data_IF_865980846302
#
_entry.id   IF_865980846302
#
_cell.length_a   1.000
_cell.length_b   1.000
_cell.length_c   1.000
_cell.angle_alpha   90.00
_cell.angle_beta   90.00
_cell.angle_gamma   90.00
#
_symmetry.space_group_name_H-M   'P 1'
#
loop_
_entity.id
_entity.type
_entity.pdbx_description
1 polymer ?
#
# COMPACT_ATOMS: atom_id res chain seq x y z
N UNK A 1 -4.85 -19.28 18.98
CA UNK A 1 -5.71 -18.64 17.82
C UNK A 1 -4.06 -18.04 16.78
N UNK A 2 -5.09 -18.20 15.65
CA UNK A 2 -3.74 -17.97 14.47
C UNK A 2 -3.24 -16.70 14.23
N UNK A 3 -3.82 -15.69 14.90
CA UNK A 3 -3.72 -14.05 14.67
C UNK A 3 -2.27 -14.18 15.32
N UNK A 4 -1.34 -13.51 14.15
CA UNK A 4 0.33 -12.74 14.23
C UNK A 4 0.64 -11.60 15.29
N UNK A 5 -0.75 -10.71 14.26
CA UNK A 5 -0.44 -9.26 14.55
C UNK A 5 -1.50 -8.67 15.51
N UNK A 6 -1.23 -7.70 16.42
CA UNK A 6 -1.93 -7.41 17.12
C UNK A 6 -1.98 -5.46 17.28
N UNK A 7 -2.33 -4.97 16.66
CA UNK A 7 -1.94 -3.79 16.80
C UNK A 7 -3.27 -3.09 18.08
N UNK A 8 -2.73 -1.74 18.60
CA UNK A 8 -2.94 -1.00 19.72
C UNK A 8 -3.57 0.29 19.21
N UNK A 9 -4.95 0.06 19.17
CA UNK A 9 -5.60 1.45 18.77
C UNK A 9 -5.96 1.74 17.19
N UNK A 10 -6.51 2.93 16.84
CA UNK A 10 -6.69 3.37 15.27
C UNK A 10 -6.86 4.75 15.43
N UNK A 11 -5.81 5.43 15.15
CA UNK A 11 -5.75 7.21 14.69
C UNK A 11 -6.35 7.93 16.15
N UNK A 12 -5.21 7.34 16.92
CA UNK A 12 -5.72 7.58 18.66
C UNK A 12 -5.18 9.27 18.83
N UNK A 13 -4.79 10.01 17.80
CA UNK A 13 -3.76 11.55 17.73
C UNK A 13 -4.99 12.61 17.21
N UNK A 14 -6.08 11.50 16.14
CA UNK A 14 -7.57 12.38 15.74
C UNK A 14 -8.58 11.91 16.72
N UNK A 15 -8.64 11.03 17.56
CA UNK A 15 -9.61 10.62 18.24
C UNK A 15 -10.87 10.45 16.99
N UNK A 16 -12.45 10.86 17.69
CA UNK A 16 -13.45 10.22 16.73
C UNK A 16 -13.75 10.55 14.97
N UNK A 17 -12.49 11.58 14.95
CA UNK A 17 -12.68 12.46 13.14
C UNK A 17 -11.96 10.83 12.52
N UNK A 18 -11.09 10.03 13.22
CA UNK A 18 -10.61 8.66 13.08
C UNK A 18 -10.82 8.00 13.43
N UNK A 19 -12.09 7.54 13.70
CA UNK A 19 -12.57 6.04 14.15
C UNK A 19 -12.34 5.66 15.63
N UNK A 20 -11.42 6.57 16.37
CA UNK A 20 -11.54 6.44 17.84
C UNK A 20 -12.43 7.00 18.54
N UNK A 21 -12.37 5.79 19.45
CA UNK A 21 -13.43 6.90 20.70
C UNK A 21 -12.75 7.36 21.59
N UNK A 22 -11.92 7.77 21.83
CA UNK A 22 -10.67 8.83 22.90
C UNK A 22 -9.72 9.15 21.70
N UNK A 23 -9.38 10.60 21.64
CA UNK A 23 -8.40 11.27 21.56
C UNK A 23 -7.22 11.05 22.59
N UNK A 24 -6.14 10.75 22.73
CA UNK A 24 -5.34 10.73 23.28
C UNK A 24 -3.86 11.86 23.08
N UNK A 25 -3.35 11.81 24.02
CA UNK A 25 -2.30 12.60 24.19
C UNK A 25 -1.20 11.57 24.73
N UNK A 26 -0.05 12.08 24.44
CA UNK A 26 1.09 11.03 24.09
C UNK A 26 1.50 10.56 25.44
N UNK A 27 1.24 11.10 26.64
CA UNK A 27 0.91 10.33 28.20
C UNK A 27 0.17 9.00 28.23
N UNK A 28 -0.85 9.91 27.45
CA UNK A 28 -1.91 9.04 27.80
C UNK A 28 -2.30 7.56 26.97
N UNK A 29 -1.67 7.71 25.91
CA UNK A 29 -1.29 6.33 24.78
C UNK A 29 -0.64 5.34 25.11
N UNK A 30 0.65 6.25 25.56
CA UNK A 30 1.71 5.42 26.11
C UNK A 30 1.58 4.66 27.16
N UNK A 31 0.84 4.88 28.10
CA UNK A 31 -0.13 4.25 29.15
C UNK A 31 -1.22 2.96 28.92
N UNK A 32 -1.67 3.80 27.82
CA UNK A 32 -2.66 2.63 27.41
C UNK A 32 -2.06 1.39 26.45
N UNK A 33 -0.83 1.91 25.58
CA UNK A 33 -0.62 0.88 25.03
C UNK A 33 0.12 -0.49 26.14
N UNK A 34 1.22 0.22 27.36
CA UNK A 34 1.77 -0.72 28.38
C UNK A 34 0.92 -1.86 28.44
N UNK A 35 -0.48 -1.16 29.08
CA UNK A 35 -1.50 -1.69 29.88
C UNK A 35 -2.28 -2.90 28.59
N UNK A 36 -2.46 -2.82 27.09
CA UNK A 36 -2.69 -3.44 26.42
C UNK A 36 -1.87 -4.41 25.95
N UNK A 37 -0.71 -4.05 26.09
CA UNK A 37 0.40 -5.25 25.24
C UNK A 37 0.81 -6.21 26.71
N UNK A 38 0.60 -5.68 27.03
CA UNK A 38 1.07 -6.59 28.53
C UNK A 38 -0.32 -7.63 29.19
N UNK A 39 -1.60 -7.20 28.53
CA UNK A 39 -2.59 -7.74 28.37
C UNK A 39 -2.53 -8.66 27.02
N UNK A 40 -2.13 -8.67 26.22
CA UNK A 40 -2.79 -9.44 24.97
C UNK A 40 -1.18 -10.08 24.86
N UNK A 41 0.13 -10.21 25.58
CA UNK A 41 1.27 -11.17 25.66
C UNK A 41 0.93 -11.80 27.02
N UNK A 42 -0.07 -11.37 27.63
CA UNK A 42 -0.17 -12.61 28.27
C UNK A 42 -1.18 -13.47 28.08
N UNK A 43 -2.16 -13.41 27.06
CA UNK A 43 -2.84 -13.89 26.19
C UNK A 43 -2.44 -15.08 25.42
N UNK A 44 -1.64 -14.29 24.73
CA UNK A 44 -1.14 -14.61 23.54
C UNK A 44 0.63 -14.26 23.49
N UNK A 45 1.68 -15.33 24.39
CA UNK A 45 2.95 -14.74 24.44
C UNK A 45 4.10 -14.53 22.63
N UNK A 46 3.10 -15.43 22.07
CA UNK A 46 3.92 -15.34 20.77
C UNK A 46 3.29 -14.52 19.60
N UNK A 47 2.32 -13.45 20.27
CA UNK A 47 1.56 -12.41 19.43
C UNK A 47 2.70 -11.01 19.21
N UNK A 48 2.75 -10.39 17.93
CA UNK A 48 3.54 -9.48 17.63
C UNK A 48 2.54 -8.41 17.77
N UNK A 49 3.33 -7.24 19.07
CA UNK A 49 2.70 -6.07 19.16
C UNK A 49 3.10 -5.09 18.79
N UNK A 50 2.22 -3.94 18.53
CA UNK A 50 2.73 -2.80 18.01
C UNK A 50 1.70 -1.58 17.78
N UNK A 51 2.09 -0.32 17.10
CA UNK A 51 1.17 1.00 17.21
C UNK A 51 1.78 2.29 16.49
N UNK A 52 1.55 3.35 16.41
CA UNK A 52 0.06 3.48 16.90
C UNK A 52 -1.18 3.67 16.36
N UNK A 53 -1.18 3.33 15.41
CA UNK A 53 -2.02 3.77 13.88
C UNK A 53 -2.15 4.83 13.61
N UNK A 54 -1.42 5.75 13.72
CA UNK A 54 -1.61 7.48 13.56
C UNK A 54 -1.88 7.83 12.35
N UNK A 55 -3.09 8.85 12.34
CA UNK A 55 -3.37 9.52 11.54
C UNK A 55 -1.95 10.39 10.71
N UNK A 56 -1.43 10.81 11.63
CA UNK A 56 -0.39 11.84 11.71
C UNK A 56 1.03 11.49 12.33
N UNK A 57 1.43 11.27 10.97
CA UNK A 57 2.80 10.21 11.27
C UNK A 57 4.11 10.89 11.92
N UNK A 58 3.68 12.36 11.86
CA UNK A 58 4.46 13.16 13.30
C UNK A 58 3.60 13.89 14.56
N UNK A 59 2.68 12.72 14.72
CA UNK A 59 2.23 12.78 16.11
C UNK A 59 3.34 12.71 17.34
N UNK A 60 3.03 13.43 18.35
CA UNK A 60 3.84 13.30 19.33
C UNK A 60 4.06 12.20 20.49
N UNK A 61 2.71 11.39 20.00
CA UNK A 61 2.49 9.87 20.45
C UNK A 61 3.91 8.92 19.86
N UNK A 62 4.32 9.53 18.75
CA UNK A 62 5.21 8.13 17.76
C UNK A 62 7.08 8.22 18.86
N UNK A 63 7.21 9.88 19.17
CA UNK A 63 8.27 9.95 19.98
C UNK A 63 8.45 9.12 21.51
N UNK A 64 7.48 9.81 21.93
CA UNK A 64 7.32 8.65 23.22
C UNK A 64 6.61 7.66 23.53
N UNK A 65 6.57 7.01 22.30
CA UNK A 65 6.67 5.61 22.48
C UNK A 65 7.74 5.01 22.27
N UNK A 66 8.08 5.67 21.43
CA UNK A 66 9.91 4.97 21.40
C UNK A 66 10.38 5.27 22.42
N UNK A 67 10.24 6.20 23.37
CA UNK A 67 10.81 6.75 24.49
C UNK A 67 11.03 5.50 25.56
N UNK A 68 8.83 5.09 25.68
CA UNK A 68 8.91 4.53 26.40
C UNK A 68 9.05 3.01 26.06
N UNK A 69 9.02 2.53 25.26
CA UNK A 69 10.02 1.09 24.89
C UNK A 69 11.02 1.04 24.90
N UNK A 70 12.00 1.79 24.94
CA UNK A 70 13.42 2.06 24.99
C UNK A 70 13.78 2.24 26.33
N UNK A 71 12.84 2.98 27.29
CA UNK A 71 13.31 3.09 28.60
C UNK A 71 12.78 1.98 29.29
N UNK A 72 11.75 1.80 29.10
CA UNK A 72 10.79 0.43 30.06
C UNK A 72 11.07 -1.11 29.61
N UNK A 73 11.77 -1.38 28.36
CA UNK A 73 11.42 -2.56 27.56
C UNK A 73 10.33 -3.02 27.48
N UNK A 74 9.06 -1.62 27.32
CA UNK A 74 8.23 -2.75 26.97
C UNK A 74 8.22 -3.32 25.11
N UNK A 75 7.43 -4.15 24.81
CA UNK A 75 7.87 -4.93 23.66
C UNK A 75 7.15 -3.77 22.32
N UNK A 76 7.85 -3.91 21.55
CA UNK A 76 7.22 -3.24 20.55
C UNK A 76 7.88 -4.15 19.00
N UNK A 77 7.29 -4.93 18.45
CA UNK A 77 7.32 -5.54 17.42
C UNK A 77 7.14 -5.18 16.45
N UNK A 78 6.19 -3.44 15.83
CA UNK A 78 6.05 -3.60 14.75
C UNK A 78 5.51 -1.99 15.03
N UNK A 79 5.88 -0.64 14.08
CA UNK A 79 5.64 0.80 14.46
C UNK A 79 4.58 0.83 13.12
N UNK A 80 3.73 1.54 13.28
CA UNK A 80 2.22 2.10 12.20
C UNK A 80 2.11 3.15 12.12
N UNK A 81 1.06 3.58 11.34
CA UNK A 81 0.90 4.71 10.58
C UNK A 81 0.08 4.99 9.52
N UNK A 82 -0.55 5.66 9.34
CA UNK A 82 -1.62 5.67 7.94
C UNK A 82 -1.52 7.15 7.06
N UNK A 83 -1.77 6.98 5.98
CA UNK A 83 -1.01 7.97 5.25
C UNK A 83 -2.14 7.99 3.57
N UNK A 84 -3.13 9.09 3.29
CA UNK A 84 -3.80 9.17 2.28
C UNK A 84 -3.24 10.55 1.93
N UNK A 85 -2.65 10.55 0.44
CA UNK A 85 -1.80 11.11 -0.29
C UNK A 85 -2.00 10.65 -2.06
N UNK A 86 -2.20 11.79 -2.91
CA UNK A 86 -2.31 11.38 -4.35
C UNK A 86 -0.37 11.67 -5.03
N UNK A 87 -0.18 11.85 -3.89
CA UNK A 87 1.56 12.43 -4.34
C UNK A 87 2.47 11.31 -3.76
N UNK A 88 2.37 9.80 -4.58
CA UNK A 88 3.61 8.86 -4.37
C UNK A 88 5.14 9.14 -3.41
N UNK A 89 5.39 10.52 -3.92
CA UNK A 89 6.70 11.16 -2.56
C UNK A 89 6.44 11.46 -1.61
N UNK A 90 5.18 11.87 -1.25
CA UNK A 90 4.50 12.05 0.38
C UNK A 90 4.27 11.26 1.31
N UNK A 91 3.96 10.30 0.21
CA UNK A 91 3.99 8.79 0.76
C UNK A 91 5.30 7.99 1.17
N UNK A 92 6.45 8.17 0.38
CA UNK A 92 7.68 7.61 0.98
C UNK A 92 8.39 8.82 1.85
N UNK A 93 8.27 10.06 1.82
CA UNK A 93 9.03 10.62 3.17
C UNK A 93 8.05 10.72 4.96
N UNK A 94 6.91 9.27 4.42
CA UNK A 94 6.71 8.93 5.81
C UNK A 94 7.27 8.15 6.35
N UNK A 95 7.51 7.56 5.00
CA UNK A 95 8.56 5.83 5.67
C UNK A 95 10.19 6.92 6.29
N UNK A 96 10.41 7.57 5.52
CA UNK A 96 11.91 8.15 5.74
C UNK A 96 11.71 8.79 7.05
N UNK A 97 10.59 8.87 7.16
CA UNK A 97 10.39 10.18 8.65
C UNK A 97 10.47 8.80 9.68
N UNK A 98 10.02 7.77 9.36
CA UNK A 98 9.61 6.77 10.54
C UNK A 98 11.02 6.18 10.94
N UNK A 99 11.44 5.68 9.74
CA UNK A 99 12.89 5.32 9.94
C UNK A 99 13.94 5.84 10.32
N UNK A 100 14.14 7.48 10.03
CA UNK A 100 14.71 8.34 10.64
C UNK A 100 14.64 8.62 11.99
N UNK A 101 13.75 8.41 12.32
CA UNK A 101 13.13 8.81 14.00
C UNK A 101 13.05 7.40 14.88
N UNK A 102 13.34 6.28 14.49
CA UNK A 102 13.64 4.75 14.63
C UNK A 102 14.89 4.70 15.03
N UNK A 103 16.01 5.42 13.75
CA UNK A 103 17.73 5.41 13.81
C UNK A 103 18.23 5.85 15.31
N UNK A 104 17.25 6.92 16.21
CA UNK A 104 17.60 7.21 17.04
C UNK A 104 17.65 6.63 18.34
N UNK A 105 16.96 5.10 18.25
CA UNK A 105 16.76 4.38 19.35
C UNK A 105 17.41 2.84 18.64
N UNK A 106 18.52 2.42 18.58
CA UNK A 106 19.08 1.52 18.09
C UNK A 106 18.64 0.41 18.88
N UNK A 107 18.42 0.14 20.32
CA UNK A 107 17.95 -1.35 21.08
C UNK A 107 16.31 -1.62 20.25
N UNK A 108 15.46 -1.15 20.13
CA UNK A 108 14.61 -1.47 19.00
C UNK A 108 15.04 -1.60 17.70
N UNK A 109 14.19 -2.26 17.42
CA UNK A 109 14.21 -3.30 16.18
C UNK A 109 12.93 -3.62 14.96
N UNK A 110 11.44 -2.91 15.54
CA UNK A 110 10.12 -3.19 15.12
C UNK A 110 9.76 -3.36 13.32
N UNK A 111 9.55 -4.10 12.84
CA UNK A 111 8.51 -3.91 11.37
C UNK A 111 8.11 -2.27 11.34
N UNK A 112 8.27 -2.06 10.04
CA UNK A 112 7.73 -0.82 9.65
C UNK A 112 6.40 -1.27 9.01
N UNK A 113 5.22 -0.50 9.20
CA UNK A 113 4.15 -1.35 8.54
C UNK A 113 3.21 -0.10 8.57
N UNK A 114 2.82 0.05 7.13
CA UNK A 114 1.98 1.39 6.16
C UNK A 114 0.46 0.28 6.53
N UNK A 115 -0.37 0.10 7.91
CA UNK A 115 -1.39 -0.29 7.86
C UNK A 115 -2.85 0.33 7.32
N UNK A 116 -2.45 1.17 6.95
CA UNK A 116 -3.87 2.21 6.21
C UNK A 116 -3.08 2.98 4.95
N UNK A 117 -3.25 2.50 3.87
CA UNK A 117 -2.75 3.83 2.60
C UNK A 117 -3.65 3.93 1.47
N UNK A 118 -3.99 5.06 0.82
CA UNK A 118 -4.23 5.14 -0.46
C UNK A 118 -4.09 6.48 -1.28
N UNK A 119 -4.80 7.06 -1.77
CA UNK A 119 -5.07 8.31 -2.80
C UNK A 119 -5.78 9.29 -1.57
N UNK A 120 -5.70 10.34 -1.86
CA UNK A 120 -6.61 11.16 -0.94
C UNK A 120 -7.94 10.99 -0.99
N UNK A 121 -8.17 10.64 0.18
CA UNK A 121 -9.98 10.63 0.40
C UNK A 121 -11.12 11.62 -0.07
N UNK A 122 -11.10 12.44 -0.14
CA UNK A 122 -11.57 13.47 -0.55
C UNK A 122 -11.52 14.32 -2.19
N UNK A 123 -10.63 14.01 -2.60
CA UNK A 123 -10.54 14.20 -4.14
C UNK A 123 -9.74 13.27 -5.04
N UNK A 124 -11.11 12.50 -5.75
CA UNK A 124 -10.86 11.67 -6.41
C UNK A 124 -10.01 11.67 -8.01
N UNK A 125 -9.47 10.83 -8.61
CA UNK A 125 -8.77 11.14 -9.17
C UNK A 125 -9.87 11.72 -10.72
N UNK A 126 -9.45 12.56 -11.68
CA UNK A 126 -10.39 12.80 -12.88
C UNK A 126 -10.01 11.60 -14.21
N UNK A 127 -9.00 10.75 -13.77
CA UNK A 127 -8.85 10.14 -14.82
C UNK A 127 -8.35 8.40 -14.46
N UNK A 128 -9.58 7.93 -14.89
CA UNK A 128 -9.48 6.63 -14.00
C UNK A 128 -8.12 5.30 -14.12
N UNK A 129 -7.04 5.37 -15.13
CA UNK A 129 -5.71 5.41 -14.62
C UNK A 129 -4.88 5.93 -13.67
N UNK A 130 -5.22 6.71 -12.91
CA UNK A 130 -4.00 7.01 -12.14
C UNK A 130 -3.80 6.21 -10.95
N UNK A 131 -4.98 5.71 -10.13
CA UNK A 131 -5.00 4.79 -9.01
C UNK A 131 -4.29 3.93 -9.26
N UNK A 132 -4.52 3.21 -10.33
CA UNK A 132 -3.90 1.43 -11.07
C UNK A 132 -2.19 1.52 -11.13
N UNK A 133 -2.31 2.55 -11.80
CA UNK A 133 -0.74 3.41 -11.95
C UNK A 133 0.12 3.64 -10.53
N UNK A 134 -0.90 4.58 -9.40
CA UNK A 134 -0.77 4.92 -8.61
C UNK A 134 -0.47 3.75 -7.58
N UNK A 135 -1.10 2.77 -7.16
CA UNK A 135 -0.80 1.42 -6.35
C UNK A 135 0.58 0.89 -7.02
N UNK A 136 0.97 0.89 -8.41
CA UNK A 136 2.24 0.46 -8.74
C UNK A 136 3.31 1.21 -8.46
N UNK A 137 3.01 2.45 -8.62
CA UNK A 137 4.53 3.41 -8.01
C UNK A 137 4.59 3.39 -6.60
N UNK A 138 3.53 3.89 -5.48
CA UNK A 138 3.59 3.24 -4.33
C UNK A 138 3.91 2.35 -3.73
N UNK A 139 3.88 1.00 -4.55
CA UNK A 139 4.56 0.02 -4.36
C UNK A 139 6.22 -0.13 -4.35
N UNK A 140 6.18 0.42 -5.09
CA UNK A 140 7.63 1.00 -5.89
C UNK A 140 8.60 1.52 -4.68
N UNK A 141 7.56 2.57 -4.40
CA UNK A 141 8.27 3.36 -3.45
C UNK A 141 8.35 3.26 -2.06
N UNK A 142 7.73 2.29 -1.89
CA UNK A 142 7.53 1.86 -0.26
C UNK A 142 8.56 0.74 -0.41
N UNK A 143 8.78 -0.36 -1.33
CA UNK A 143 10.15 -1.54 -1.72
C UNK A 143 11.04 -0.33 -1.49
N UNK A 144 11.15 0.31 -2.08
CA UNK A 144 12.54 0.85 -1.93
C UNK A 144 12.77 1.50 -0.85
N UNK A 145 12.22 1.94 -0.16
CA UNK A 145 12.33 2.74 1.30
C UNK A 145 12.52 1.50 2.08
N UNK A 146 12.01 0.70 1.59
CA UNK A 146 12.45 -0.79 2.47
C UNK A 146 11.38 -1.17 3.62
N UNK A 147 10.27 -0.74 2.96
CA UNK A 147 8.92 -0.55 4.38
C UNK A 147 8.80 -2.44 4.33
N UNK A 148 8.48 -2.75 5.45
CA UNK A 148 8.13 -4.17 6.06
C UNK A 148 6.57 -4.65 5.37
N UNK A 149 5.65 -4.20 5.72
CA UNK A 149 4.55 -4.12 5.43
C UNK A 149 3.81 -2.92 5.25
N UNK A 150 2.53 -3.24 4.25
CA UNK A 150 1.44 -2.64 4.18
C UNK A 150 0.45 -3.08 3.85
N UNK A 151 -0.49 -2.17 4.21
CA UNK A 151 -2.18 -2.36 3.76
C UNK A 151 -2.80 -1.85 2.90
N UNK A 152 -3.57 -1.95 1.74
CA UNK A 152 -4.13 -1.17 1.07
C UNK A 152 -5.38 -0.62 1.55
N UNK A 153 -5.81 0.77 1.68
CA UNK A 153 -7.16 0.72 2.54
C UNK A 153 -8.15 1.36 1.28
N UNK A 154 -9.53 0.55 0.82
CA UNK A 154 -9.54 -0.59 1.82
C UNK A 154 -9.79 -1.63 0.73
N UNK A 155 -10.09 -3.02 1.51
CA UNK A 155 -11.11 -3.99 0.06
C UNK A 155 -12.36 -3.84 -0.41
N UNK A 156 -13.23 -3.26 0.50
CA UNK A 156 -14.56 -2.88 -0.38
C UNK A 156 -15.14 -1.51 0.15
N UNK A 157 -16.19 -0.86 -0.31
CA UNK A 157 -16.57 -0.01 0.05
C UNK A 157 -18.06 -0.42 1.14
N UNK A 158 -17.92 0.11 2.21
CA UNK A 158 -18.93 -0.47 3.24
C UNK A 158 -19.63 0.54 3.68
N UNK A 159 -20.73 0.63 3.86
CA UNK A 159 -22.11 1.75 5.38
C UNK A 159 -21.50 1.27 6.29
N UNK A 160 -21.73 2.24 6.85
CA UNK A 160 -22.06 1.85 8.87
C UNK A 160 -23.42 2.17 9.38
N UNK A 161 -23.53 1.80 10.36
CA UNK A 161 -24.81 2.32 11.61
C UNK A 161 -24.36 3.02 12.13
N UNK A 162 -25.44 4.23 12.05
CA UNK A 162 -24.85 5.49 13.22
C UNK A 162 -25.25 4.91 14.98
N UNK A 163 -26.17 4.04 14.88
CA UNK A 163 -26.32 3.43 16.17
C UNK A 163 -25.41 2.71 16.92
N UNK A 164 -24.58 1.58 16.23
CA UNK A 164 -23.38 1.30 16.64
C UNK A 164 -22.58 2.27 17.30
N UNK A 165 -21.75 3.02 16.49
CA UNK A 165 -21.06 4.00 16.91
C UNK A 165 -21.33 4.44 18.38
N UNK A 166 -22.38 5.46 17.94
CA UNK A 166 -23.55 6.35 18.98
C UNK A 166 -23.68 5.52 20.79
N UNK A 167 -23.26 4.51 20.73
CA UNK A 167 -22.96 3.64 21.89
C UNK A 167 -21.29 3.77 22.86
N UNK A 168 -20.31 4.46 21.92
CA UNK A 168 -18.76 4.66 22.55
C UNK A 168 -18.63 5.56 21.90
N UNK A 169 -19.29 6.54 20.88
CA UNK A 169 -18.79 7.70 20.49
C UNK A 169 -20.06 8.95 21.03
N UNK A 170 -19.59 9.84 21.31
CA UNK A 170 -20.70 11.28 21.45
C UNK A 170 -20.95 11.11 20.22
N UNK A 171 -22.49 12.26 20.19
CA UNK A 171 -23.41 11.90 19.08
C UNK A 171 -22.60 13.03 18.22
N UNK A 172 -22.22 13.63 18.02
CA UNK A 172 -21.26 14.55 16.86
C UNK A 172 -20.83 13.22 16.19
N UNK A 173 -19.70 12.57 16.93
CA UNK A 173 -18.85 11.27 17.06
C UNK A 173 -19.36 10.43 15.61
N UNK A 174 -20.35 9.74 16.41
CA UNK A 174 -21.49 8.58 15.31
C UNK A 174 -21.74 9.64 14.17
N UNK A 175 -22.32 10.40 14.74
CA UNK A 175 -23.25 11.38 13.40
C UNK A 175 -21.85 11.41 12.19
N UNK A 176 -20.72 11.67 12.27
CA UNK A 176 -19.69 12.07 11.66
C UNK A 176 -19.37 10.93 10.90
N UNK A 177 -19.22 9.91 11.69
CA UNK A 177 -18.95 8.38 11.02
C UNK A 177 -19.98 8.02 9.71
N UNK A 178 -20.73 8.26 10.27
CA UNK A 178 -22.58 7.73 9.15
C UNK A 178 -22.07 8.39 8.42
N UNK A 179 -22.09 10.00 8.37
CA UNK A 179 -22.29 11.08 7.33
C UNK A 179 -21.00 10.97 6.58
N UNK A 180 -19.87 10.42 6.92
CA UNK A 180 -17.94 10.09 6.53
C UNK A 180 -18.79 9.03 5.24
N UNK A 181 -18.62 7.62 5.79
CA UNK A 181 -19.02 6.59 5.51
C UNK A 181 -20.71 6.41 4.52
N UNK A 182 -21.70 6.87 4.89
CA UNK A 182 -22.91 6.72 4.13
C UNK A 182 -23.45 8.08 2.89
N UNK A 183 -22.44 9.13 3.21
CA UNK A 183 -23.02 10.08 2.75
C UNK A 183 -22.23 10.90 1.59
N UNK A 184 -20.58 10.66 2.41
CA UNK A 184 -19.68 11.46 1.63
C UNK A 184 -19.55 10.08 -0.25
N UNK A 185 -19.20 10.43 -0.59
CA UNK A 185 -18.57 9.34 -2.26
C UNK A 185 -17.06 8.77 -1.48
N UNK A 186 -17.36 7.10 -1.36
CA UNK A 186 -16.24 6.40 -1.27
C UNK A 186 -15.15 6.16 -2.50
N UNK A 187 -14.23 5.88 -2.93
CA UNK A 187 -13.69 5.67 -3.86
C UNK A 187 -12.46 4.73 -3.87
N UNK A 188 -12.62 4.67 -2.32
CA UNK A 188 -11.36 3.70 -1.72
C UNK A 188 -11.05 2.28 -1.54
N UNK A 189 -12.56 1.17 -1.96
CA UNK A 189 -12.66 -0.03 -2.17
C UNK A 189 -12.05 -0.35 -3.31
N UNK A 190 -11.77 -1.47 -3.46
CA UNK A 190 -11.13 -2.51 -4.61
C UNK A 190 -12.61 -2.54 -5.24
N UNK A 191 -13.82 -2.63 -4.68
CA UNK A 191 -15.24 -3.49 -4.96
C UNK A 191 -15.77 -2.20 -4.27
N UNK A 192 -16.67 -1.81 -4.85
CA UNK A 192 -17.65 -0.71 -4.96
C UNK A 192 -18.77 -1.35 -3.91
N UNK A 193 -20.10 -0.40 -3.36
CA UNK A 193 -20.68 -0.84 -2.59
C UNK A 193 -22.08 -1.91 -3.18
N UNK A 194 -21.69 -2.15 -4.64
CA UNK A 194 -22.56 -3.12 -5.63
C UNK A 194 -21.43 -4.54 -5.99
N UNK A 195 -20.45 -4.16 -5.57
CA UNK A 195 -19.81 -5.53 -5.41
C UNK A 195 -18.99 -5.22 -7.13
N UNK A 196 -19.16 -4.20 -8.11
CA UNK A 196 -18.47 -4.27 -9.20
C UNK A 196 -16.91 -4.00 -8.81
N UNK A 197 -16.14 -4.34 -9.76
CA UNK A 197 -14.92 -4.52 -9.03
C UNK A 197 -14.08 -3.27 -10.01
N UNK A 198 -13.17 -2.37 -9.42
CA UNK A 198 -12.72 -0.85 -9.73
C UNK A 198 -11.31 -1.56 -10.35
N UNK A 199 -10.92 -0.59 -10.59
CA UNK A 199 -9.46 -0.32 -11.85
C UNK A 199 -7.89 -1.24 -11.07
N UNK A 200 -8.42 -0.71 -9.57
CA UNK A 200 -6.82 -0.89 -9.22
C UNK A 200 -6.96 -2.04 -8.60
N UNK A 201 -8.21 -2.82 -8.13
CA UNK A 201 -8.05 -4.40 -8.22
C UNK A 201 -6.84 -5.28 -9.29
N UNK A 202 -6.97 -4.73 -10.50
CA UNK A 202 -6.35 -5.09 -11.68
C UNK A 202 -4.44 -4.67 -11.48
N UNK A 203 -4.23 -3.79 -11.08
CA UNK A 203 -3.04 -3.38 -10.28
C UNK A 203 -2.69 -4.15 -9.13
N UNK A 204 -3.21 -4.96 -8.50
CA UNK A 204 -2.87 -5.65 -7.10
C UNK A 204 -2.85 -7.68 -7.99
N UNK A 205 -3.60 -7.24 -8.78
CA UNK A 205 -3.97 -8.65 -9.72
C UNK A 205 -2.32 -8.99 -10.84
N UNK A 206 -2.04 -7.87 -10.82
CA UNK A 206 -0.59 -8.16 -12.13
C UNK A 206 0.48 -8.08 -11.06
N UNK A 207 0.60 -7.14 -9.71
CA UNK A 207 1.50 -7.66 -8.88
C UNK A 207 1.49 -9.14 -7.89
N UNK A 208 0.70 -9.54 -8.03
CA UNK A 208 0.65 -11.25 -7.43
C UNK A 208 1.14 -12.16 -8.75
N UNK A 209 1.17 -11.33 -9.60
CA UNK A 209 1.87 -12.46 -10.78
C UNK A 209 3.22 -12.45 -11.00
N UNK A 210 3.74 -11.62 -10.37
CA UNK A 210 5.37 -11.47 -10.00
C UNK A 210 5.71 -12.31 -8.75
N UNK A 211 6.23 -13.57 -9.57
CA UNK A 211 6.18 -14.94 -8.37
C UNK A 211 8.07 -15.40 -8.75
N UNK A 212 8.21 -15.99 -7.69
CA UNK A 212 9.73 -16.02 -7.64
C UNK A 212 10.50 -15.88 -7.32
N UNK A 213 11.88 -15.14 -8.09
CA UNK A 213 13.03 -15.12 -6.95
C UNK A 213 12.50 -13.10 -7.80
N UNK A 214 12.80 -11.99 -6.90
CA UNK A 214 13.35 -10.66 -7.65
C UNK A 214 14.37 -10.45 -7.94
N UNK A 215 14.72 -10.22 -9.40
CA UNK A 215 15.37 -9.25 -10.00
C UNK A 215 15.22 -8.06 -10.05
N UNK A 216 16.84 -7.27 -10.65
CA UNK A 216 17.33 -6.43 -10.78
C UNK A 216 16.23 -5.35 -11.66
N UNK A 217 15.57 -4.12 -11.68
CA UNK A 217 14.96 -3.77 -12.36
C UNK A 217 15.09 -1.74 -12.40
N UNK A 218 16.28 -1.82 -12.15
CA UNK A 218 16.82 -0.48 -12.07
C UNK A 218 16.22 0.68 -13.30
N UNK A 219 15.78 2.14 -13.05
CA UNK A 219 15.20 3.17 -13.69
C UNK A 219 15.68 4.41 -13.67
N UNK A 220 16.12 4.87 -14.69
CA UNK A 220 16.94 6.19 -14.95
C UNK A 220 15.70 7.12 -14.93
N UNK A 221 14.24 6.87 -15.58
CA UNK A 221 13.54 7.77 -15.43
C UNK A 221 13.04 7.98 -14.26
N UNK A 222 12.36 9.39 -14.29
CA UNK A 222 11.88 9.92 -13.13
C UNK A 222 9.93 9.48 -13.09
N UNK A 223 9.84 8.90 -14.01
CA UNK A 223 8.21 8.68 -13.91
C UNK A 223 8.10 7.36 -14.26
N UNK A 224 8.93 6.39 -14.82
CA UNK A 224 8.56 5.24 -15.02
C UNK A 224 9.69 3.95 -14.54
N UNK A 225 8.55 3.21 -14.04
CA UNK A 225 9.24 1.90 -13.21
C UNK A 225 9.13 0.96 -13.29
N UNK A 226 9.67 -0.48 -13.01
CA UNK A 226 9.27 -1.76 -12.61
C UNK A 226 9.33 -2.49 -11.73
N UNK A 227 8.95 -3.50 -11.44
CA UNK A 227 9.19 -5.11 -11.19
C UNK A 227 9.37 -6.08 -12.12
N UNK A 228 10.39 -6.61 -12.11
CA UNK A 228 11.01 -8.04 -12.84
C UNK A 228 11.21 -9.07 -11.31
N UNK A 229 10.69 -9.97 -12.41
CA UNK A 229 10.91 -11.44 -11.38
C UNK A 229 11.21 -12.89 -11.92
N UNK A 230 11.88 -13.65 -11.47
CA UNK A 230 12.17 -15.19 -12.47
C UNK A 230 11.18 -15.96 -11.50
N UNK A 231 10.39 -16.89 -11.54
CA UNK A 231 10.03 -18.35 -11.60
C UNK A 231 10.38 -19.75 -11.68
N UNK A 232 11.36 -20.13 -11.26
CA UNK A 232 11.91 -21.27 -11.76
C UNK A 232 11.05 -22.12 -12.20
N UNK A 233 10.12 -22.17 -11.15
CA UNK A 233 8.47 -23.30 -11.42
C UNK A 233 8.22 -23.43 -12.68
N UNK A 234 7.91 -22.06 -13.28
CA UNK A 234 7.13 -22.24 -14.54
C UNK A 234 8.71 -21.74 -15.75
N UNK A 235 9.67 -21.51 -15.38
CA UNK A 235 10.61 -20.92 -16.49
C UNK A 235 10.06 -19.55 -16.86
N UNK A 236 9.78 -18.54 -16.13
CA UNK A 236 9.06 -18.02 -16.64
C UNK A 236 9.26 -16.62 -15.87
N UNK A 237 10.12 -15.35 -16.56
CA UNK A 237 10.31 -13.39 -16.31
C UNK A 237 9.19 -13.06 -16.62
N UNK A 238 8.86 -12.47 -15.60
CA UNK A 238 7.51 -11.39 -15.32
C UNK A 238 8.11 -10.23 -15.03
N UNK A 239 7.53 -9.00 -16.04
CA UNK A 239 7.80 -8.10 -15.64
C UNK A 239 6.46 -7.16 -15.73
N UNK A 240 6.04 -6.33 -14.54
CA UNK A 240 5.57 -5.34 -14.09
C UNK A 240 6.31 -3.80 -14.78
N UNK A 241 5.75 -3.41 -15.85
CA UNK A 241 6.46 -1.83 -15.93
C UNK A 241 5.17 -0.45 -15.98
N UNK A 242 5.65 0.33 -16.01
CA UNK A 242 4.49 1.43 -15.73
C UNK A 242 4.75 2.63 -15.59
N UNK A 243 3.86 3.55 -16.70
CA UNK A 243 4.66 5.36 -15.84
C UNK A 243 3.65 6.38 -15.15
N UNK A 244 3.71 7.08 -14.15
CA UNK A 244 3.64 7.60 -13.04
C UNK A 244 3.76 8.85 -13.86
N UNK A 245 2.95 9.28 -15.34
CA UNK A 245 2.55 10.75 -15.55
C UNK A 245 1.53 10.77 -16.19
N UNK A 246 1.07 12.39 -16.20
CA UNK A 246 0.76 12.61 -17.24
C UNK A 246 1.04 12.63 -19.14
N UNK A 247 1.59 12.93 -18.84
CA UNK A 247 2.59 12.83 -20.16
C UNK A 247 2.95 11.59 -20.61
N UNK A 248 3.03 10.68 -22.10
CA UNK A 248 3.36 9.37 -22.55
C UNK A 248 4.80 9.83 -22.51
N UNK A 249 5.79 8.35 -22.14
CA UNK A 249 7.18 8.62 -22.34
C UNK A 249 7.65 7.28 -23.31
N UNK A 250 8.86 7.41 -23.60
CA UNK A 250 9.48 6.53 -24.01
C UNK A 250 10.73 6.21 -23.34
N UNK A 251 10.93 4.84 -23.02
CA UNK A 251 11.52 4.43 -22.46
C UNK A 251 12.95 3.12 -23.13
N UNK A 252 13.86 3.21 -22.99
CA UNK A 252 15.31 2.25 -23.41
C UNK A 252 14.98 1.32 -22.57
N UNK A 253 14.87 0.05 -22.41
CA UNK A 253 14.92 -1.41 -21.86
C UNK A 253 16.30 -1.93 -22.12
N UNK A 254 17.08 -1.51 -21.30
CA UNK A 254 18.73 -2.05 -22.10
C UNK A 254 18.90 -3.51 -20.73
N UNK A 255 19.98 -3.85 -21.44
CA UNK A 255 20.77 -4.94 -20.69
C UNK A 255 19.56 -5.99 -19.64
N UNK A 256 18.78 -6.46 -20.44
CA UNK A 256 18.35 -7.61 -20.02
C UNK A 256 18.79 -8.50 -20.28
N UNK A 257 19.63 -9.19 -19.05
CA UNK A 257 20.94 -10.36 -19.23
C UNK A 257 19.75 -11.59 -18.66
N UNK A 258 18.74 -11.82 -20.05
CA UNK A 258 17.71 -12.80 -19.68
C UNK A 258 18.21 -13.85 -20.87
N UNK A 259 18.35 -15.02 -20.32
CA UNK A 259 19.50 -16.12 -21.18
C UNK A 259 18.33 -16.67 -22.18
N UNK A 260 19.07 -16.40 -23.70
CA UNK A 260 18.85 -17.30 -24.76
C UNK A 260 17.75 -16.31 -25.34
N UNK A 261 16.95 -17.03 -26.30
CA UNK A 261 16.01 -16.27 -27.21
C UNK A 261 14.50 -16.13 -26.21
N UNK A 262 14.04 -15.29 -26.56
CA UNK A 262 12.73 -14.95 -25.20
C UNK A 262 11.64 -14.31 -26.29
N UNK A 263 10.13 -14.72 -25.81
CA UNK A 263 9.44 -13.67 -26.27
C UNK A 263 8.85 -13.54 -25.29
N UNK A 264 8.39 -11.92 -24.68
CA UNK A 264 7.04 -11.04 -24.22
C UNK A 264 5.77 -11.65 -24.81
N UNK A 265 5.37 -11.51 -24.00
CA UNK A 265 3.58 -12.11 -24.24
C UNK A 265 3.23 -10.53 -23.66
N UNK A 266 1.91 -9.53 -23.88
CA UNK A 266 2.37 -8.35 -23.21
C UNK A 266 1.01 -8.26 -23.19
N UNK A 267 0.47 -7.31 -21.68
CA UNK A 267 -0.97 -7.28 -21.98
C UNK A 267 -0.60 -5.93 -21.26
N UNK A 268 -1.54 -4.76 -21.70
CA UNK A 268 -1.99 -3.55 -20.92
C UNK A 268 -3.20 -3.40 -20.11
N UNK A 269 -3.33 -2.65 -18.85
CA UNK A 269 -4.22 -2.49 -17.93
C UNK A 269 -4.88 -1.47 -18.58
N UNK A 270 -6.40 -1.47 -19.19
CA UNK A 270 -7.28 -0.47 -19.67
C UNK A 270 -8.00 0.04 -18.35
N UNK A 271 -7.83 1.06 -17.55
CA UNK A 271 -8.97 1.30 -16.68
C UNK A 271 -9.61 1.95 -17.49
N UNK A 272 -9.29 2.43 -18.33
CA UNK A 272 -11.08 3.47 -18.56
C UNK A 272 -12.32 2.41 -19.78
N UNK A 273 -11.90 0.93 -19.86
CA UNK A 273 -12.49 0.22 -20.19
C UNK A 273 -14.00 0.15 -19.38
N UNK A 274 -15.24 -0.33 -19.73
CA UNK A 274 -16.55 0.42 -19.22
C UNK A 274 -16.48 -1.55 -18.94
N UNK A 275 -16.08 -2.44 -18.91
CA UNK A 275 -16.59 -3.58 -18.37
C UNK A 275 -15.46 -4.08 -17.22
N UNK A 276 -15.92 -5.11 -16.40
CA UNK A 276 -15.48 -5.41 -15.17
C UNK A 276 -14.75 -6.93 -15.34
N UNK A 277 -14.48 -7.22 -16.72
CA UNK A 277 -14.34 -8.58 -17.11
C UNK A 277 -12.60 -8.71 -17.13
N UNK A 278 -12.24 -9.25 -16.77
CA UNK A 278 -10.52 -9.45 -16.83
C UNK A 278 -9.81 -9.11 -18.39
N UNK A 279 -10.34 -9.86 -19.25
CA UNK A 279 -10.05 -9.88 -20.61
C UNK A 279 -9.88 -8.47 -20.63
N UNK A 280 -10.76 -8.14 -20.77
CA UNK A 280 -11.61 -6.88 -21.21
C UNK A 280 -10.72 -5.58 -20.61
N UNK A 281 -9.63 -5.93 -19.07
CA UNK A 281 -9.26 -5.15 -18.44
C UNK A 281 -8.00 -5.29 -18.50
N UNK A 282 -7.30 -6.34 -18.93
CA UNK A 282 -5.99 -6.92 -18.99
C UNK A 282 -5.82 -7.33 -20.71
N UNK A 283 -6.33 -5.85 -21.74
CA UNK A 283 -5.98 -6.23 -23.38
C UNK A 283 -4.48 -6.67 -23.64
N UNK A 284 -4.78 -7.17 -24.44
CA UNK A 284 -3.22 -7.95 -25.12
C UNK A 284 -2.86 -7.08 -25.79
N UNK A 285 -1.59 -7.04 -26.01
CA UNK A 285 -0.76 -6.16 -27.08
C UNK A 285 0.10 -7.37 -28.00
N UNK A 286 0.95 -6.76 -29.19
CA UNK A 286 1.11 -7.62 -29.77
C UNK A 286 2.81 -8.30 -28.49
N UNK A 287 2.84 -9.54 -29.30
CA UNK A 287 3.89 -9.90 -28.73
C UNK A 287 5.25 -9.64 -29.21
N UNK A 288 6.04 -9.74 -28.74
CA UNK A 288 7.59 -8.69 -28.76
C UNK A 288 8.68 -10.02 -28.80
N UNK A 289 9.73 -9.95 -29.77
CA UNK A 289 10.92 -11.08 -29.46
C UNK A 289 11.53 -10.57 -28.92
N UNK A 290 12.12 -10.30 -27.58
CA UNK A 290 13.30 -9.57 -26.91
C UNK A 290 14.56 -9.27 -27.18
N UNK A 291 15.10 -8.07 -27.69
CA UNK A 291 16.54 -7.65 -28.06
C UNK A 291 17.16 -6.87 -26.62
N UNK A 292 18.56 -7.25 -26.86
CA UNK A 292 19.51 -6.81 -25.80
C UNK A 292 18.61 -4.86 -25.49
N UNK A 293 18.39 -4.51 -26.43
CA UNK A 293 18.03 -3.49 -26.22
C UNK A 293 16.62 -3.22 -27.14
N UNK A 294 15.55 -2.51 -26.39
CA UNK A 294 13.91 -2.33 -27.17
C UNK A 294 13.66 -0.99 -26.55
N UNK A 295 13.37 -0.37 -27.78
CA UNK A 295 12.29 1.12 -27.27
C UNK A 295 11.03 0.83 -26.93
N UNK A 296 10.24 1.03 -25.94
CA UNK A 296 9.05 0.88 -25.46
C UNK A 296 8.25 2.33 -25.12
N UNK A 297 7.22 2.55 -25.86
CA UNK A 297 6.27 3.64 -25.44
C UNK A 297 5.26 3.42 -24.64
N UNK A 298 5.43 4.28 -23.36
CA UNK A 298 4.36 4.06 -22.23
C UNK A 298 3.47 5.12 -22.64
N UNK A 299 2.02 4.96 -22.65
CA UNK A 299 0.94 6.09 -22.88
C UNK A 299 1.13 6.95 -21.26
N UNK A 300 0.29 7.77 -20.81
CA UNK A 300 -0.02 8.51 -19.58
C UNK A 300 -0.68 7.27 -18.68
N UNK A 301 -0.17 7.21 -17.86
CA UNK A 301 -0.47 6.30 -16.66
C UNK A 301 -0.68 4.93 -16.92
N UNK A 302 0.26 4.73 -17.86
CA UNK A 302 0.45 3.52 -18.38
C UNK A 302 0.67 2.19 -17.29
N UNK A 303 -0.22 0.59 -17.54
CA UNK A 303 0.67 -0.46 -17.02
C UNK A 303 0.56 -1.30 -17.78
N UNK A 304 1.82 -1.72 -17.93
CA UNK A 304 2.19 -3.28 -18.72
C UNK A 304 2.58 -4.50 -18.00
N UNK A 305 1.97 -5.62 -18.05
CA UNK A 305 2.42 -6.41 -17.94
C UNK A 305 2.85 -7.20 -18.96
N UNK A 306 4.33 -8.13 -19.04
CA UNK A 306 4.82 -8.90 -19.84
C UNK A 306 4.92 -10.30 -18.56
N UNK A 307 4.67 -11.12 -19.68
CA UNK A 307 5.08 -12.74 -19.37
C UNK A 307 6.02 -13.46 -20.44
N UNK A 308 7.71 -13.09 -20.13
CA UNK A 308 8.16 -13.93 -20.65
C UNK A 308 9.47 -14.86 -20.76
N UNK A 309 9.12 -15.87 -21.71
CA UNK A 309 9.26 -17.37 -21.89
C UNK A 309 10.31 -17.36 -23.44
N UNK A 310 10.70 -18.79 -22.71
CA UNK A 310 11.17 -19.11 -24.59
C UNK A 310 10.23 -19.61 -25.33
N UNK A 311 10.76 -19.31 -26.83
CA UNK A 311 9.48 -19.27 -27.87
C UNK A 311 9.01 -20.96 -27.69
N UNK A 312 7.89 -21.12 -28.03
CA UNK A 312 7.60 -22.94 -27.92
C UNK A 312 7.72 -22.85 -29.53
#
# INVERSE_FOLDING_TARGET
SGIQYSEVGNEPDIGEDGGCPYRFTHESYCRYYEYTVAAALRADPQAKVGGPALAYFKSPILPALFELCASRQVPLHFVSWHIYNSDPAAIRATIDYVKALLGRYPKLKPETVLDEWNMALTTPPENARIQPCFVAEVAWQMKDAGLDLSCYYHIRDFHVDRDRFARFFSAKGASFMAAWWNRMPQYDGLFDYQNNVRPPYFAFKLLSRLTGDRLAADSSSPTAHAFLTYDQTYDLHSLLIWNFSAAPTKVKVINLHLPGRLVAHRRSLDAASASSDENARLRPLKDVALSAEMELDLASYAVEFWSIEKPR
#
